data_IF_096888601075
#
_entry.id   IF_096888601075
#
_cell.length_a   1.000
_cell.length_b   1.000
_cell.length_c   1.000
_cell.angle_alpha   90.00
_cell.angle_beta   90.00
_cell.angle_gamma   90.00
#
_symmetry.space_group_name_H-M   'P 1'
#
loop_
_entity.id
_entity.type
_entity.pdbx_description
1 polymer ?
#
# COMPACT_ATOMS: atom_id res chain seq x y z
N UNK A 1 -19.20 8.90 1.54
CA UNK A 1 -17.47 9.15 1.18
C UNK A 1 -17.36 9.49 2.50
N UNK A 2 -16.56 8.35 2.72
CA UNK A 2 -15.88 7.98 3.83
C UNK A 2 -14.51 8.47 4.17
N UNK A 3 -14.03 9.60 4.44
CA UNK A 3 -13.02 10.10 4.53
C UNK A 3 -12.34 9.76 6.17
N UNK A 4 -10.79 9.18 5.93
CA UNK A 4 -10.11 9.13 7.32
C UNK A 4 -8.40 8.74 7.05
N UNK A 5 -7.60 8.69 8.23
CA UNK A 5 -6.49 8.42 8.25
C UNK A 5 -6.30 6.88 7.66
N UNK A 6 -5.25 6.11 8.34
CA UNK A 6 -5.01 4.88 8.88
C UNK A 6 -6.28 3.87 9.41
N UNK A 7 -6.50 4.63 10.82
CA UNK A 7 -7.77 4.23 11.08
C UNK A 7 -8.77 3.57 10.39
N UNK A 8 -8.93 3.94 9.70
CA UNK A 8 -10.80 2.96 8.83
C UNK A 8 -10.09 1.52 8.26
N UNK A 9 -8.60 1.72 7.97
CA UNK A 9 -8.16 -0.02 7.94
C UNK A 9 -8.14 -0.74 9.23
N UNK A 10 -8.78 -0.55 10.57
CA UNK A 10 -8.98 -1.61 11.77
C UNK A 10 -10.24 -1.31 12.16
N UNK A 11 -10.64 -3.01 12.14
CA UNK A 11 -11.66 -3.68 12.88
C UNK A 11 -13.06 -2.69 12.13
N UNK A 12 -13.27 -2.00 11.16
CA UNK A 12 -14.43 -1.81 10.45
C UNK A 12 -14.96 -2.50 8.72
N UNK A 13 -15.28 -3.73 9.09
CA UNK A 13 -16.20 -4.45 7.76
C UNK A 13 -17.48 -3.65 7.20
N UNK A 14 -16.61 -3.27 5.93
CA UNK A 14 -17.66 -1.75 4.76
C UNK A 14 -18.05 -2.92 3.98
N UNK A 15 -19.38 -3.96 3.99
CA UNK A 15 -19.77 -4.45 2.90
C UNK A 15 -20.23 -3.84 1.48
N UNK A 16 -20.37 -2.51 1.82
CA UNK A 16 -20.76 -2.08 0.95
C UNK A 16 -19.75 -1.29 0.25
N UNK A 17 -18.24 -0.78 -0.04
CA UNK A 17 -17.33 -0.45 -0.17
C UNK A 17 -16.74 -0.50 -1.32
N UNK A 18 -16.82 -0.47 -2.56
CA UNK A 18 -16.45 -0.33 -3.85
C UNK A 18 -15.28 0.16 -4.09
N UNK A 19 -15.13 1.06 -3.63
CA UNK A 19 -13.90 2.10 -4.18
C UNK A 19 -12.92 2.86 -3.24
N UNK A 20 -11.81 2.25 -3.04
CA UNK A 20 -10.58 3.10 -2.18
C UNK A 20 -9.73 3.93 -2.48
N UNK A 21 -9.57 4.92 -1.83
CA UNK A 21 -8.63 5.97 -2.27
C UNK A 21 -7.33 6.16 -1.40
N UNK A 22 -6.00 5.94 -1.92
CA UNK A 22 -4.78 6.45 -0.71
C UNK A 22 -4.31 7.30 -1.41
N UNK A 23 -4.45 8.29 -0.90
CA UNK A 23 -4.09 9.78 -1.15
C UNK A 23 -2.90 10.12 -0.54
N UNK A 24 -1.67 10.24 -1.26
CA UNK A 24 -0.39 11.03 -1.58
C UNK A 24 0.15 9.44 -0.47
N UNK A 25 0.91 8.36 -0.76
CA UNK A 25 1.80 7.33 -0.67
C UNK A 25 2.87 7.93 -0.58
N UNK A 26 3.27 9.59 -1.40
CA UNK A 26 4.36 9.40 -0.80
C UNK A 26 5.09 10.13 0.31
N UNK A 27 4.23 10.66 0.93
CA UNK A 27 4.02 11.17 2.27
C UNK A 27 5.09 9.70 2.95
N UNK A 28 4.86 8.64 3.12
CA UNK A 28 5.10 7.54 3.80
C UNK A 28 6.44 6.97 3.26
N UNK A 29 6.45 6.98 2.00
CA UNK A 29 8.16 6.84 1.22
C UNK A 29 8.90 7.58 1.81
N UNK A 30 8.37 8.63 1.60
CA UNK A 30 9.64 10.08 1.90
C UNK A 30 10.46 10.17 3.58
N UNK A 31 9.66 9.15 4.62
CA UNK A 31 9.86 9.03 6.22
C UNK A 31 11.49 8.52 5.61
N UNK A 32 12.70 9.15 6.10
CA UNK A 32 13.67 8.81 6.66
C UNK A 32 13.93 7.30 7.62
N UNK A 33 13.30 6.42 7.07
CA UNK A 33 13.04 5.39 8.47
C UNK A 33 13.06 4.17 6.48
N UNK A 34 14.20 3.03 6.85
CA UNK A 34 14.04 1.86 5.70
C UNK A 34 13.05 1.13 6.01
N UNK A 35 12.62 0.96 6.76
CA UNK A 35 10.82 0.66 6.38
C UNK A 35 9.84 1.16 6.22
N UNK A 36 10.08 2.89 5.58
CA UNK A 36 9.21 3.19 4.87
C UNK A 36 8.65 2.56 3.36
N UNK A 37 9.34 2.18 2.60
CA UNK A 37 8.70 1.16 1.77
C UNK A 37 7.81 -0.13 2.27
N UNK A 38 8.37 -0.90 3.25
CA UNK A 38 7.72 -2.03 3.55
C UNK A 38 6.18 -1.52 4.15
N UNK A 39 6.29 -0.24 5.17
CA UNK A 39 4.68 0.06 5.71
C UNK A 39 3.84 0.73 5.00
N UNK A 40 4.63 1.38 3.54
CA UNK A 40 3.77 1.74 2.55
C UNK A 40 3.38 0.12 1.83
N UNK A 41 4.41 -0.53 1.08
CA UNK A 41 3.50 -1.93 0.95
C UNK A 41 2.46 -2.44 1.64
N UNK A 42 2.34 -2.46 3.18
CA UNK A 42 1.68 -3.25 3.98
C UNK A 42 0.59 -3.00 4.41
N UNK A 43 0.45 -0.97 4.40
CA UNK A 43 -0.62 -0.39 4.13
C UNK A 43 -1.88 -0.51 3.07
N UNK A 44 -1.22 -0.25 1.99
CA UNK A 44 -1.77 -0.60 0.04
C UNK A 44 -2.41 -1.57 0.13
N UNK A 45 -1.62 -3.09 0.19
CA UNK A 45 -1.97 -4.24 0.21
C UNK A 45 -3.28 -4.24 1.79
N UNK A 46 -3.13 -4.08 2.38
CA UNK A 46 -4.15 -3.96 3.44
C UNK A 46 -5.60 -3.94 2.74
N UNK A 47 -5.32 -2.40 2.64
CA UNK A 47 -6.07 -1.60 2.05
C UNK A 47 -7.14 -1.98 0.53
N UNK A 48 -6.27 -2.44 -0.20
CA UNK A 48 -6.92 -3.47 -1.74
C UNK A 48 -7.73 -4.69 -0.60
N UNK A 49 -7.09 -5.16 0.06
CA UNK A 49 -7.64 -6.22 0.61
C UNK A 49 -8.94 -5.83 0.84
N UNK A 50 -9.19 -4.84 1.58
CA UNK A 50 -10.44 -4.59 1.94
C UNK A 50 -11.81 -3.91 0.81
N UNK A 51 -11.38 -3.58 -0.08
CA UNK A 51 -12.04 -3.21 -1.35
C UNK A 51 -12.55 -4.52 -1.99
N UNK A 52 -11.64 -5.71 -1.93
CA UNK A 52 -12.46 -7.07 -2.84
C UNK A 52 -13.02 -8.50 -1.81
N UNK A 53 -13.53 -8.02 -0.69
CA UNK A 53 -13.75 -8.40 0.17
C UNK A 53 -15.02 -9.47 0.18
N UNK A 54 -16.13 -9.00 -0.96
CA UNK A 54 -17.46 -9.17 -1.57
C UNK A 54 -17.56 -9.31 -2.74
N UNK A 55 -18.43 -9.87 -3.21
CA UNK A 55 -18.53 -10.29 -4.40
C UNK A 55 -18.47 -9.11 -5.68
N UNK A 56 -18.62 -7.94 -5.36
CA UNK A 56 -18.72 -6.86 -6.06
C UNK A 56 -16.67 -6.45 -6.18
N UNK A 57 -16.13 -6.56 -7.29
CA UNK A 57 -15.05 -5.94 -7.91
C UNK A 57 -14.67 -4.49 -6.97
N UNK A 58 -13.90 -4.11 -6.43
CA UNK A 58 -13.16 -3.56 -4.85
C UNK A 58 -12.53 -2.62 -6.50
N UNK A 59 -12.08 -1.59 -6.37
CA UNK A 59 -11.55 -0.33 -6.85
C UNK A 59 -10.30 -0.06 -6.11
N UNK A 60 -9.28 0.21 -6.59
CA UNK A 60 -8.28 1.38 -5.62
C UNK A 60 -6.99 1.87 -6.61
N UNK A 61 -7.76 3.59 -5.70
CA UNK A 61 -6.90 3.88 -6.40
C UNK A 61 -5.97 4.69 -5.49
N UNK A 62 -4.32 4.68 -6.17
CA UNK A 62 -3.28 5.21 -5.78
C UNK A 62 -3.34 6.60 -5.93
N UNK A 63 -2.73 7.74 -5.25
CA UNK A 63 -2.47 8.84 -5.85
C UNK A 63 -1.09 8.82 -4.86
N UNK A 64 0.42 8.71 -5.96
CA UNK A 64 1.73 9.04 -5.60
C UNK A 64 2.37 9.96 -6.97
N UNK A 65 2.85 10.75 -6.17
CA UNK A 65 4.26 11.65 -7.15
C UNK A 65 5.65 10.83 -7.53
N UNK A 66 5.37 9.56 -7.08
CA UNK A 66 6.78 8.70 -7.31
C UNK A 66 5.84 7.16 -7.95
N UNK A 67 5.27 7.22 -8.60
CA UNK A 67 4.53 6.16 -9.63
C UNK A 67 5.14 4.68 -10.16
N UNK A 68 6.89 5.12 -10.13
CA UNK A 68 7.94 4.67 -10.73
C UNK A 68 8.65 3.60 -9.54
N UNK A 69 8.51 4.25 -7.80
CA UNK A 69 9.10 3.48 -7.02
C UNK A 69 8.27 1.97 -6.87
N UNK A 70 9.50 1.02 -6.22
CA UNK A 70 9.16 -0.80 -6.82
C UNK A 70 8.12 -0.74 -5.64
N UNK A 71 7.90 -0.32 -4.42
CA UNK A 71 6.79 -0.43 -3.49
C UNK A 71 5.62 -0.17 -4.09
N UNK A 72 5.57 0.99 -5.35
CA UNK A 72 4.02 1.10 -5.71
C UNK A 72 3.91 0.35 -6.91
N UNK A 73 5.14 -0.53 -7.50
CA UNK A 73 4.86 -1.43 -8.94
C UNK A 73 4.19 -2.71 -8.33
N UNK A 74 5.15 -2.90 -7.37
CA UNK A 74 4.92 -4.18 -7.03
C UNK A 74 2.87 -4.71 -5.70
N UNK A 75 2.88 -3.36 -4.60
CA UNK A 75 1.65 -3.34 -4.61
C UNK A 75 0.91 -3.44 -5.62
N UNK A 76 0.64 -2.79 -6.56
CA UNK A 76 -0.28 -3.16 -7.99
C UNK A 76 -0.27 -4.31 -8.66
N UNK A 77 0.45 -5.28 -8.47
CA UNK A 77 0.76 -6.88 -9.04
C UNK A 77 0.20 -7.67 -7.84
N UNK A 78 0.24 -6.84 -6.73
CA UNK A 78 0.15 -7.62 -5.31
C UNK A 78 1.54 -8.86 -5.52
N UNK A 79 2.70 -8.40 -6.15
CA UNK A 79 3.91 -9.32 -5.40
C UNK A 79 4.89 -8.78 -4.75
N UNK A 80 4.42 -9.74 -3.29
CA UNK A 80 4.69 -9.45 -2.14
C UNK A 80 6.58 -10.16 -2.21
N UNK A 81 6.55 -11.26 -2.96
CA UNK A 81 7.83 -11.93 -3.16
C UNK A 81 8.88 -11.13 -3.47
N UNK A 82 8.64 -10.53 -5.11
CA UNK A 82 9.03 -9.61 -6.31
C UNK A 82 9.76 -8.33 -4.66
N UNK A 83 8.71 -7.76 -3.81
CA UNK A 83 9.05 -6.54 -3.29
C UNK A 83 10.11 -7.35 -1.95
N UNK A 84 9.77 -8.36 -1.43
CA UNK A 84 10.60 -8.67 -0.13
C UNK A 84 12.20 -9.06 -1.07
N UNK A 85 12.47 -9.50 -1.94
CA UNK A 85 13.37 -9.61 -2.82
C UNK A 85 14.63 -8.04 -3.12
N UNK A 86 14.09 -7.31 -3.26
CA UNK A 86 14.34 -5.85 -3.78
C UNK A 86 14.73 -5.56 -2.07
N UNK A 87 13.71 -5.16 -1.50
CA UNK A 87 13.80 -4.78 -0.33
C UNK A 87 14.96 -5.02 0.45
N UNK A 88 15.35 -6.84 0.52
CA UNK A 88 16.45 -7.40 1.47
C UNK A 88 17.66 -6.72 0.54
N UNK A 89 17.74 -6.74 -1.41
CA UNK A 89 18.72 -6.42 -1.54
C UNK A 89 19.33 -4.64 -1.13
N UNK A 90 18.16 -4.23 -1.15
CA UNK A 90 18.45 -2.62 -0.56
C UNK A 90 18.92 -2.40 0.88
N UNK A 91 18.59 -3.38 1.57
CA UNK A 91 19.12 -3.19 3.09
C UNK A 91 20.60 -3.76 3.21
N UNK A 92 20.97 -5.05 2.13
CA UNK A 92 21.97 -5.57 2.43
C UNK A 92 23.30 -4.30 1.36
N UNK A 93 22.67 -3.79 0.47
CA UNK A 93 23.09 -2.67 -0.20
C UNK A 93 23.82 -1.45 0.87
N UNK A 94 23.27 -0.94 1.70
CA UNK A 94 22.69 0.05 2.56
C UNK A 94 23.44 -0.07 3.74
N UNK A 95 23.85 -1.49 3.78
CA UNK A 95 24.35 -2.16 5.41
C UNK A 95 23.84 -2.10 6.31
N UNK A 96 22.72 -2.29 6.35
CA UNK A 96 21.21 -2.06 7.77
C UNK A 96 21.41 -3.33 7.88
#
# INVERSE_FOLDING_TARGET
>A
ILLGTQMIAKGLDFPNITLVGVLNADTMLNLPDFRSSERTFQILTQVAGRAGRHEKKGEVIIQTYNPDHYAIKDVQQNDYLNFYQKEMQYRKLGQY
#
